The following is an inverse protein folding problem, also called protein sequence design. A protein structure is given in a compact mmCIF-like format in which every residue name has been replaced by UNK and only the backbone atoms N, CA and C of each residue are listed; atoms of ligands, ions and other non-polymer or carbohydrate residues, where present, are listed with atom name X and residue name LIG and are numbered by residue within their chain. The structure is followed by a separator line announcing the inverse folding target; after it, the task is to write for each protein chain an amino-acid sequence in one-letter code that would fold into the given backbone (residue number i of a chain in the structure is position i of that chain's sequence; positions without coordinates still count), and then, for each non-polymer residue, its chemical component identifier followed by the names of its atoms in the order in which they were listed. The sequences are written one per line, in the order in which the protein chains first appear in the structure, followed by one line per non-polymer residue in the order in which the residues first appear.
data_IF_354758016878
#
_entry.id   IF_354758016878
#
_cell.length_a   1.000
_cell.length_b   1.000
_cell.length_c   1.000
_cell.angle_alpha   90.00
_cell.angle_beta   90.00
_cell.angle_gamma   90.00
#
_symmetry.space_group_name_H-M   'P 1'
#
loop_
_entity.id
_entity.type
_entity.pdbx_description
1 polymer ?
#
# COMPACT_ATOMS: atom_id res chain seq x y z
N UNK A 1 29.41 -19.35 9.25
CA UNK A 1 28.44 -18.72 8.77
C UNK A 1 28.55 -17.37 7.72
N UNK A 2 28.30 -18.33 6.68
CA UNK A 2 28.55 -17.90 5.37
C UNK A 2 27.23 -16.21 5.47
N UNK A 3 27.96 -15.08 5.20
CA UNK A 3 27.62 -13.90 5.53
C UNK A 3 26.01 -13.92 3.67
N UNK A 4 24.97 -13.91 4.51
CA UNK A 4 24.20 -13.75 3.36
C UNK A 4 24.53 -12.57 2.92
N UNK A 5 24.60 -11.87 1.58
CA UNK A 5 24.84 -10.99 0.78
C UNK A 5 23.10 -10.27 0.39
N UNK A 6 23.36 -9.15 0.99
CA UNK A 6 22.06 -8.71 0.70
C UNK A 6 22.29 -7.12 -0.24
N UNK A 7 23.23 -7.75 -0.93
CA UNK A 7 23.47 -6.65 -2.41
C UNK A 7 22.35 -6.73 -2.97
N UNK A 8 22.14 -5.39 -3.74
CA UNK A 8 20.79 -5.28 -4.61
C UNK A 8 20.41 -6.40 -6.10
N UNK A 9 21.42 -6.41 -6.71
CA UNK A 9 21.43 -7.65 -7.52
C UNK A 9 21.29 -8.90 -6.94
N UNK A 10 21.66 -9.40 -5.73
CA UNK A 10 21.32 -10.12 -5.21
C UNK A 10 19.88 -11.03 -4.58
N UNK A 11 19.68 -9.51 -4.29
CA UNK A 11 18.25 -9.21 -3.83
C UNK A 11 17.12 -9.47 -5.06
N UNK A 12 17.63 -8.94 -6.20
CA UNK A 12 16.33 -8.66 -7.30
C UNK A 12 16.00 -10.21 -7.85
N UNK A 13 17.54 -11.10 -7.97
CA UNK A 13 17.44 -12.45 -8.68
C UNK A 13 16.82 -13.30 -7.56
N UNK A 14 16.73 -13.02 -6.31
CA UNK A 14 15.81 -13.87 -5.92
C UNK A 14 14.71 -13.65 -5.57
N UNK A 15 14.41 -12.53 -5.83
CA UNK A 15 12.41 -11.94 -6.40
C UNK A 15 12.77 -12.72 -7.30
N UNK A 16 12.90 -12.75 -8.62
CA UNK A 16 12.59 -12.93 -9.62
C UNK A 16 12.82 -14.44 -9.49
N UNK A 17 13.42 -15.33 -9.19
CA UNK A 17 13.34 -16.83 -8.98
C UNK A 17 12.16 -17.28 -8.17
N UNK A 18 11.80 -16.75 -7.01
CA UNK A 18 10.37 -16.56 -6.27
C UNK A 18 9.49 -15.94 -6.37
N UNK A 19 9.03 -15.28 -8.03
CA UNK A 19 8.29 -14.32 -8.11
C UNK A 19 6.94 -14.88 -8.10
N UNK A 20 6.74 -16.21 -8.35
CA UNK A 20 5.12 -16.63 -8.31
C UNK A 20 4.65 -16.78 -6.77
N UNK A 21 5.50 -17.02 -5.94
CA UNK A 21 5.21 -17.08 -4.21
C UNK A 21 4.86 -15.79 -3.99
N UNK A 22 6.37 -14.91 -3.97
CA UNK A 22 6.38 -13.43 -3.40
C UNK A 22 5.16 -12.92 -4.06
N UNK A 23 4.97 -12.46 -5.31
CA UNK A 23 3.70 -11.65 -5.80
C UNK A 23 2.04 -11.85 -5.31
N UNK A 24 2.08 -13.03 -4.82
CA UNK A 24 0.73 -13.23 -4.54
C UNK A 24 0.74 -12.82 -2.84
N UNK A 25 1.41 -13.16 -2.61
CA UNK A 25 1.26 -13.04 -0.91
C UNK A 25 1.32 -11.82 -0.66
N UNK A 26 2.10 -10.93 -1.63
CA UNK A 26 2.50 -9.67 -1.61
C UNK A 26 1.32 -8.38 -2.05
N UNK A 27 0.61 -8.99 -3.48
CA UNK A 27 -0.98 -8.41 -3.55
C UNK A 27 -1.99 -8.40 -3.03
N UNK A 28 -1.83 -9.89 -2.19
CA UNK A 28 -2.95 -10.10 -1.07
C UNK A 28 -2.47 -9.33 0.50
N UNK A 29 -1.30 -8.91 0.61
CA UNK A 29 -1.31 -7.71 1.59
C UNK A 29 -1.35 -6.25 1.02
N UNK A 30 -1.05 -5.73 -0.16
CA UNK A 30 -1.66 -4.55 -0.81
C UNK A 30 -3.04 -4.50 -0.91
N UNK A 31 -3.91 -5.96 -1.52
CA UNK A 31 -4.94 -5.29 -1.76
C UNK A 31 -5.87 -5.42 -0.24
N UNK A 32 -5.23 -6.03 0.73
CA UNK A 32 -6.05 -6.12 1.82
C UNK A 32 -6.08 -4.27 2.49
N UNK A 33 -4.39 -4.23 2.83
CA UNK A 33 -4.38 -3.03 3.28
C UNK A 33 -5.12 -1.87 2.58
N UNK A 34 -4.95 -1.78 1.39
CA UNK A 34 -5.74 -0.71 0.43
C UNK A 34 -7.52 -0.67 0.77
N UNK A 35 -7.70 -1.88 0.83
CA UNK A 35 -9.35 -2.40 0.46
C UNK A 35 -9.67 -1.61 2.18
N UNK A 36 -8.94 -2.19 3.30
CA UNK A 36 -8.84 -1.30 4.62
C UNK A 36 -9.04 -0.08 4.46
N UNK A 37 -8.10 0.36 4.17
CA UNK A 37 -7.62 2.46 4.57
C UNK A 37 -9.38 2.27 3.54
N UNK A 38 -9.61 1.97 2.05
CA UNK A 38 -10.80 2.81 1.47
C UNK A 38 -11.61 2.65 1.95
N UNK A 39 -12.09 1.41 3.30
CA UNK A 39 -13.58 1.62 4.00
C UNK A 39 -13.39 2.30 4.43
N UNK A 40 -12.08 2.11 5.77
CA UNK A 40 -11.96 3.23 6.55
C UNK A 40 -11.83 4.81 6.63
N UNK A 41 -11.34 5.21 5.64
CA UNK A 41 -11.26 6.53 5.29
C UNK A 41 -12.15 7.05 4.75
N UNK A 42 -13.13 5.97 3.62
CA UNK A 42 -14.21 6.45 2.46
C UNK A 42 -13.62 6.51 1.36
N UNK A 43 -12.33 7.16 0.84
CA UNK A 43 -11.45 7.00 -0.52
C UNK A 43 -10.33 6.90 0.05
N UNK A 44 -9.41 6.68 -0.69
CA UNK A 44 -7.89 6.52 -0.58
C UNK A 44 -7.39 7.94 -0.69
N UNK A 45 -7.44 9.20 -1.28
CA UNK A 45 -7.00 10.38 -0.89
C UNK A 45 -6.50 10.58 0.30
N UNK A 46 -7.80 10.48 0.78
CA UNK A 46 -7.48 10.78 2.38
C UNK A 46 -7.06 9.81 3.56
N UNK A 47 -6.97 8.68 2.91
CA UNK A 47 -6.02 7.28 3.62
C UNK A 47 -4.74 8.04 3.18
N UNK A 48 -4.24 7.93 2.12
CA UNK A 48 -2.97 8.84 1.61
C UNK A 48 -2.69 9.57 2.74
N UNK A 49 -3.42 10.96 2.86
CA UNK A 49 -2.62 12.00 3.70
C UNK A 49 -2.93 11.22 4.89
N UNK A 50 -3.85 10.70 5.73
CA UNK A 50 -3.04 10.35 6.89
C UNK A 50 -1.96 9.33 7.06
N UNK A 51 -1.67 8.33 6.24
CA UNK A 51 -0.33 7.67 5.44
C UNK A 51 0.81 8.55 6.03
N UNK A 52 0.74 9.75 5.41
CA UNK A 52 1.77 10.96 4.80
C UNK A 52 1.76 11.55 6.51
N UNK A 53 1.11 12.03 7.30
CA UNK A 53 0.83 12.50 8.58
C UNK A 53 1.62 11.55 9.36
N UNK A 54 0.87 10.42 9.47
CA UNK A 54 1.74 9.27 10.15
C UNK A 54 3.34 9.21 10.18
N UNK A 55 3.76 8.57 9.16
CA UNK A 55 5.02 9.13 8.40
C UNK A 55 5.34 9.62 9.31
N UNK A 56 5.18 11.16 9.35
CA UNK A 56 5.94 12.39 9.78
C UNK A 56 5.80 12.30 10.85
N UNK A 57 4.99 12.14 12.20
CA UNK A 57 5.13 11.49 13.38
C UNK A 57 5.78 10.50 13.73
N UNK A 58 6.48 9.51 12.81
CA UNK A 58 7.60 8.65 13.30
C UNK A 58 8.88 8.93 12.87
N UNK A 59 8.75 9.58 11.75
CA UNK A 59 10.00 10.83 11.36
C UNK A 59 10.76 11.72 12.47
N UNK A 60 10.14 12.57 13.44
CA UNK A 60 10.56 13.31 14.56
C UNK A 60 11.70 12.53 15.47
N UNK A 61 10.90 10.95 15.88
CA UNK A 61 11.51 10.02 16.45
C UNK A 61 12.90 9.42 15.88
N UNK A 62 12.54 8.97 14.98
CA UNK A 62 14.02 8.27 13.91
C UNK A 62 15.10 9.37 13.67
N UNK A 63 14.75 10.57 13.71
CA UNK A 63 15.89 11.92 14.20
C UNK A 63 16.31 11.76 15.10
N UNK A 64 15.87 11.42 16.35
CA UNK A 64 16.55 11.49 17.83
C UNK A 64 17.25 9.98 17.89
N UNK A 65 17.10 8.74 17.09
CA UNK A 65 17.91 7.82 16.82
C UNK A 65 19.12 7.96 16.39
N UNK A 66 19.35 8.91 15.23
CA UNK A 66 20.29 9.33 15.06
C UNK A 66 21.27 9.68 15.76
N UNK A 67 21.30 9.80 17.23
CA UNK A 67 21.93 10.46 18.33
C UNK A 67 22.30 9.45 19.01
N UNK A 68 21.28 8.78 19.20
CA UNK A 68 21.10 7.56 20.02
C UNK A 68 20.26 6.26 19.60
N UNK A 69 21.26 5.31 19.19
CA UNK A 69 20.58 3.90 18.11
C UNK A 69 19.49 3.54 19.22
N UNK A 70 19.43 3.69 20.64
CA UNK A 70 18.13 2.70 21.31
C UNK A 70 17.43 3.32 21.23
N UNK A 71 17.27 4.71 20.99
CA UNK A 71 16.59 5.53 20.86
C UNK A 71 15.25 4.59 20.05
N UNK A 72 14.27 4.85 20.20
CA UNK A 72 12.70 4.24 19.86
C UNK A 72 11.87 3.76 20.56
N UNK A 73 10.71 4.13 20.04
CA UNK A 73 9.18 3.95 20.63
C UNK A 73 8.21 2.82 20.41
N UNK A 74 8.10 1.75 20.80
CA UNK A 74 7.33 0.40 21.00
C UNK A 74 5.91 1.10 20.69
N UNK A 75 5.37 0.30 19.84
CA UNK A 75 4.02 0.43 19.74
C UNK A 75 2.71 1.06 21.06
N UNK A 76 3.16 0.31 22.01
CA UNK A 76 2.11 0.72 23.32
C UNK A 76 3.01 1.96 23.94
N UNK A 77 4.15 2.47 23.92
CA UNK A 77 4.61 3.83 24.04
C UNK A 77 4.08 4.60 22.70
N UNK A 78 3.83 4.82 21.83
CA UNK A 78 3.79 5.52 20.61
C UNK A 78 1.99 6.21 20.79
N UNK A 79 1.46 5.15 21.17
CA UNK A 79 -0.14 5.93 21.55
C UNK A 79 -0.26 6.42 22.72
N UNK A 80 0.44 5.83 23.68
CA UNK A 80 0.61 6.69 24.84
C UNK A 80 0.94 7.99 24.77
N UNK A 81 2.04 8.35 24.29
CA UNK A 81 2.95 9.92 23.49
C UNK A 81 2.44 10.27 22.43
N UNK A 82 1.54 10.21 21.87
CA UNK A 82 1.42 10.78 20.37
C UNK A 82 1.08 11.98 20.36
N UNK A 83 0.47 12.71 21.67
CA UNK A 83 0.20 14.26 21.80
C UNK A 83 1.64 15.11 22.25
N UNK A 84 2.34 14.22 22.81
CA UNK A 84 4.19 14.80 22.93
C UNK A 84 4.81 14.97 21.66
N UNK A 85 4.71 14.20 20.93
CA UNK A 85 5.08 13.70 20.11
C UNK A 85 5.32 15.56 18.69
N UNK A 86 6.17 15.65 18.50
CA UNK A 86 6.74 17.15 18.07
C UNK A 86 6.17 16.40 16.39
N UNK A 87 5.60 17.68 15.96
CA UNK A 87 5.51 17.36 14.60
C UNK A 87 5.73 18.90 13.69
N UNK A 88 6.38 18.70 12.26
CA UNK A 88 7.30 19.58 12.15
C UNK A 88 6.09 20.08 10.83
N UNK A 89 6.20 21.91 10.72
CA UNK A 89 5.21 22.38 10.08
C UNK A 89 4.85 21.23 8.70
N UNK A 90 3.98 21.68 7.92
CA UNK A 90 3.38 21.01 6.36
C UNK A 90 3.07 22.15 6.00
N UNK A 91 2.97 22.73 4.69
CA UNK A 91 2.25 23.10 3.53
C UNK A 91 1.37 22.44 2.85
N UNK A 92 0.20 23.15 2.17
CA UNK A 92 -0.26 22.08 1.46
C UNK A 92 0.47 22.03 -0.16
N UNK A 93 1.46 23.06 -0.10
CA UNK A 93 2.27 22.89 -1.39
C UNK A 93 2.71 21.74 -1.21
N UNK A 94 3.46 21.61 -0.17
CA UNK A 94 4.20 19.99 0.73
C UNK A 94 3.48 18.79 0.22
N UNK A 95 2.86 19.24 0.96
CA UNK A 95 1.60 17.97 0.56
C UNK A 95 0.86 17.22 -0.33
N UNK A 96 0.92 18.38 -1.27
CA UNK A 96 0.35 17.91 -2.85
C UNK A 96 1.81 17.65 -3.70
N UNK A 97 2.70 17.56 -3.51
CA UNK A 97 4.09 17.62 -3.92
C UNK A 97 4.54 15.92 -3.38
N UNK A 98 3.95 15.71 -1.82
CA UNK A 98 4.58 14.46 -1.60
C UNK A 98 3.35 13.32 -1.58
N UNK A 99 2.20 13.78 -1.93
CA UNK A 99 0.91 12.55 -2.46
C UNK A 99 0.73 12.59 -4.35
N UNK A 100 1.19 13.84 -4.73
CA UNK A 100 0.81 13.54 -6.32
C UNK A 100 -0.09 14.60 -6.39
N UNK A 101 -1.32 14.51 -5.23
CA UNK A 101 -2.54 15.46 -5.56
C UNK A 101 -2.94 16.99 -5.84
N UNK A 102 -3.27 17.24 -6.58
CA UNK A 102 -3.57 18.43 -7.47
C UNK A 102 -3.90 19.14 -5.78
N UNK A 103 -3.18 20.48 -5.60
CA UNK A 103 -3.28 21.55 -4.41
C UNK A 103 -4.76 21.91 -4.01
N UNK A 104 -5.47 21.91 -4.99
CA UNK A 104 -7.06 22.18 -4.51
C UNK A 104 -7.34 20.64 -3.65
N UNK A 105 -7.53 19.58 -4.31
CA UNK A 105 -7.64 18.27 -4.02
C UNK A 105 -7.08 18.38 -2.39
N UNK A 106 -5.69 18.22 -2.44
CA UNK A 106 -4.98 18.44 -0.94
C UNK A 106 -5.51 18.88 -0.13
N UNK A 107 -6.14 20.85 -0.54
CA UNK A 107 -6.60 21.35 0.72
C UNK A 107 -8.13 21.21 0.93
N UNK A 108 -8.76 20.17 0.12
CA UNK A 108 -10.41 20.14 0.43
C UNK A 108 -10.17 18.77 1.05
N UNK A 109 -9.05 17.86 0.92
CA UNK A 109 -9.16 16.68 1.91
C UNK A 109 -8.29 16.68 3.39
N UNK A 110 -7.61 17.57 3.32
CA UNK A 110 -6.90 18.08 5.00
C UNK A 110 -7.86 18.80 5.29
N UNK A 111 -9.44 19.60 4.94
CA UNK A 111 -10.33 20.24 5.45
C UNK A 111 -11.14 19.29 5.93
N UNK A 112 -11.41 18.37 5.32
CA UNK A 112 -12.27 16.86 5.24
C UNK A 112 -11.73 16.31 6.99
N UNK A 113 -10.82 15.75 6.55
CA UNK A 113 -10.06 15.32 7.74
C UNK A 113 -9.48 16.14 8.68
N UNK A 114 -9.66 17.52 9.34
CA UNK A 114 -9.90 18.48 10.07
C UNK A 114 -11.34 18.28 11.16
N UNK A 115 -12.40 18.38 9.91
CA UNK A 115 -13.78 18.01 10.23
C UNK A 115 -14.00 16.94 10.85
N UNK A 116 -13.48 15.89 10.29
CA UNK A 116 -13.70 14.66 11.36
C UNK A 116 -12.42 14.30 12.24
N UNK A 117 -11.93 15.34 12.55
CA UNK A 117 -10.51 15.15 13.96
C UNK A 117 -9.59 14.27 13.77
N UNK A 118 -9.45 14.21 12.85
CA UNK A 118 -7.95 12.86 12.35
C UNK A 118 -7.01 14.42 12.49
N UNK A 119 -7.02 15.38 11.65
CA UNK A 119 -5.86 16.20 11.94
C UNK A 119 -6.48 17.56 12.79
N UNK A 120 -5.49 18.41 13.24
CA UNK A 120 -5.80 19.90 13.75
C UNK A 120 -4.78 20.52 13.09
N UNK A 121 -5.40 21.75 13.25
CA UNK A 121 -5.05 23.43 12.89
C UNK A 121 -4.88 24.10 13.61
N UNK A 122 -3.78 24.38 14.05
CA UNK A 122 -3.48 25.58 14.73
C UNK A 122 -2.54 26.92 14.36
N UNK A 123 -2.74 28.03 14.11
CA UNK A 123 -1.99 29.03 13.68
C UNK A 123 -1.04 28.51 12.08
N UNK A 124 -2.11 28.26 11.66
CA UNK A 124 -1.48 27.35 10.32
C UNK A 124 -0.19 26.43 9.95
N UNK A 125 -0.16 25.73 11.02
CA UNK A 125 0.53 24.20 11.48
C UNK A 125 -0.86 23.46 11.21
N UNK A 126 -0.57 22.31 10.37
CA UNK A 126 -1.73 20.98 10.34
C UNK A 126 -0.57 19.74 10.85
N UNK A 127 -1.57 19.37 11.73
CA UNK A 127 -0.85 18.30 12.76
C UNK A 127 -1.69 16.55 12.70
N UNK A 128 -1.11 15.64 12.94
CA UNK A 128 -1.69 14.61 13.12
C UNK A 128 -1.89 14.40 14.53
N UNK A 129 -3.63 14.50 14.98
CA UNK A 129 -3.69 14.79 16.70
C UNK A 129 -5.15 14.18 16.37
N UNK A 130 -5.00 12.66 16.11
CA UNK A 130 -6.42 12.17 16.48
C UNK A 130 -7.15 12.04 17.57
N UNK A 131 -8.63 12.02 17.58
CA UNK A 131 -9.50 11.63 18.67
C UNK A 131 -8.87 10.03 19.82
N UNK A 132 -9.50 10.14 20.49
CA UNK A 132 -9.44 8.80 21.25
C UNK A 132 -10.13 7.68 20.76
N UNK A 133 -11.35 7.85 20.21
CA UNK A 133 -12.11 6.81 19.22
C UNK A 133 -11.41 6.46 18.02
N UNK A 134 -10.61 7.42 17.38
CA UNK A 134 -10.39 7.21 16.37
C UNK A 134 -8.71 6.10 16.58
N UNK A 135 -7.95 6.54 17.56
CA UNK A 135 -6.97 5.78 17.89
C UNK A 135 -7.18 4.25 18.80
N UNK A 136 -7.84 4.68 18.62
CA UNK A 136 -8.82 2.99 19.52
C UNK A 136 -8.69 2.34 18.04
N UNK A 137 -9.63 2.27 17.51
CA UNK A 137 -9.92 1.55 16.00
C UNK A 137 -8.41 1.46 15.26
N UNK A 138 -7.95 2.61 14.92
CA UNK A 138 -6.56 2.67 14.64
C UNK A 138 -5.56 1.82 15.02
N UNK A 139 -5.10 1.72 16.42
CA UNK A 139 -4.66 0.65 16.74
C UNK A 139 -4.90 -0.60 16.52
N UNK A 140 -5.79 -1.25 16.37
CA UNK A 140 -6.27 -2.77 15.96
C UNK A 140 -6.20 -2.93 14.31
N UNK A 141 -5.97 -1.83 13.56
CA UNK A 141 -5.87 -2.09 12.51
C UNK A 141 -4.45 -2.19 12.14
N UNK A 142 -3.40 -0.90 13.10
CA UNK A 142 -1.79 -0.96 13.08
C UNK A 142 -1.37 -2.60 13.46
N UNK A 143 -2.26 -2.94 14.78
CA UNK A 143 -1.76 -4.80 14.99
C UNK A 143 -2.14 -5.55 14.01
N UNK A 144 -2.71 -5.78 13.22
CA UNK A 144 -3.19 -6.30 12.07
C UNK A 144 -2.04 -6.48 11.27
N UNK A 145 -2.60 -5.09 10.62
CA UNK A 145 -1.32 -4.92 9.32
C UNK A 145 0.05 -5.81 9.80
N UNK A 146 0.45 -5.62 10.98
CA UNK A 146 1.99 -5.78 11.34
C UNK A 146 2.20 -6.85 11.73
N UNK A 147 0.95 -8.17 11.41
CA UNK A 147 0.69 -9.17 11.71
C UNK A 147 0.41 -9.56 10.04
N UNK A 148 0.26 -8.97 8.90
CA UNK A 148 0.16 -9.14 7.78
C UNK A 148 0.99 -9.13 7.19
N UNK A 149 2.38 -8.05 7.68
CA UNK A 149 3.45 -7.61 7.33
C UNK A 149 4.78 -8.57 8.07
N UNK A 150 4.56 -9.25 8.82
CA UNK A 150 5.02 -10.19 9.33
C UNK A 150 5.32 -11.66 8.62
N UNK A 151 3.87 -12.49 8.48
CA UNK A 151 3.45 -12.88 7.15
C UNK A 151 4.50 -12.55 5.82
N UNK A 152 4.63 -11.73 4.97
CA UNK A 152 5.09 -11.33 4.28
C UNK A 152 6.61 -11.45 4.19
N UNK A 153 6.86 -10.53 5.16
CA UNK A 153 8.87 -10.57 5.93
C UNK A 153 9.44 -12.23 6.11
N UNK A 154 8.02 -13.38 6.64
CA UNK A 154 8.59 -14.20 6.75
C UNK A 154 8.97 -15.17 5.47
N UNK A 155 8.01 -14.92 4.34
CA UNK A 155 8.42 -15.68 2.84
C UNK A 155 9.48 -15.10 2.39
N UNK A 156 9.56 -13.44 2.22
CA UNK A 156 11.13 -12.96 1.86
C UNK A 156 12.53 -13.27 2.84
N UNK A 157 12.35 -13.42 3.85
CA UNK A 157 13.00 -14.23 4.55
C UNK A 157 13.60 -15.55 4.48
N UNK A 158 12.66 -16.42 3.75
CA UNK A 158 13.33 -17.89 3.40
C UNK A 158 13.43 -17.85 1.93
N UNK A 159 13.71 -16.66 0.88
CA UNK A 159 14.91 -16.53 0.17
C UNK A 159 15.88 -16.32 0.10
N UNK A 160 16.57 -15.67 1.40
CA UNK A 160 17.71 -15.96 1.92
C UNK A 160 18.11 -17.08 3.21
N UNK A 161 17.11 -17.56 3.32
CA UNK A 161 17.19 -18.50 4.05
C UNK A 161 17.61 -18.04 5.56
N UNK A 162 16.70 -17.27 5.78
CA UNK A 162 16.50 -16.82 7.44
C UNK A 162 15.34 -17.86 7.85
N UNK A 163 15.33 -18.59 8.75
CA UNK A 163 14.46 -19.03 9.55
C UNK A 163 13.69 -18.30 10.93
N UNK A 164 12.55 -17.40 10.09
CA UNK A 164 12.20 -16.37 10.51
C UNK A 164 10.97 -17.25 10.96
N UNK A 165 10.23 -17.09 12.64
CA UNK A 165 9.03 -17.07 12.72
C UNK A 165 8.29 -15.79 12.99
N UNK A 166 6.84 -15.46 12.18
CA UNK A 166 5.69 -14.37 12.04
C UNK A 166 5.40 -13.71 13.58
N UNK A 167 5.50 -14.74 14.91
CA UNK A 167 5.41 -14.32 15.79
C UNK A 167 6.69 -13.52 16.71
N UNK A 168 7.79 -13.85 16.35
CA UNK A 168 9.18 -13.49 16.62
C UNK A 168 9.53 -11.71 15.87
N UNK A 169 8.75 -11.85 14.62
CA UNK A 169 9.41 -10.79 13.62
C UNK A 169 8.50 -9.47 14.06
N UNK A 170 6.48 -10.13 14.66
CA UNK A 170 5.85 -9.00 15.10
C UNK A 170 6.21 -8.81 16.60
N UNK A 171 7.06 -9.50 17.20
CA UNK A 171 7.61 -8.91 18.58
C UNK A 171 8.53 -8.05 18.27
N UNK A 172 9.73 -8.26 17.37
CA UNK A 172 10.42 -7.32 16.85
C UNK A 172 10.18 -5.68 16.39
N UNK A 173 9.08 -5.63 15.93
CA UNK A 173 8.30 -4.29 14.99
C UNK A 173 7.56 -3.95 16.04
N UNK A 174 6.99 -4.83 16.95
CA UNK A 174 6.17 -3.98 18.47
C UNK A 174 7.03 -3.47 19.25
N UNK A 175 8.29 -3.61 19.34
CA UNK A 175 9.28 -2.92 20.22
C UNK A 175 9.81 -2.33 19.78
N UNK A 176 10.74 -2.36 18.12
CA UNK A 176 10.56 -0.99 17.59
C UNK A 176 10.28 -0.38 16.75
N UNK A 177 9.00 -0.29 17.22
CA UNK A 177 7.58 0.17 16.42
C UNK A 177 7.92 1.18 15.47
N UNK A 178 8.31 2.59 16.11
CA UNK A 178 8.51 3.45 15.33
C UNK A 178 9.54 3.58 14.36
N UNK A 179 10.98 3.00 14.23
CA UNK A 179 11.80 2.79 13.00
C UNK A 179 10.80 1.89 11.89
N UNK A 180 10.48 0.53 12.49
CA UNK A 180 9.71 -0.30 11.12
C UNK A 180 8.51 0.74 10.74
N UNK A 181 7.75 1.23 11.61
CA UNK A 181 6.55 1.51 10.69
C UNK A 181 6.80 2.88 10.23
N UNK A 182 8.05 3.74 10.59
CA UNK A 182 8.48 4.66 9.24
C UNK A 182 8.46 4.29 8.27
N UNK A 183 9.40 3.56 7.78
CA UNK A 183 10.11 2.67 6.76
C UNK A 183 8.93 2.22 5.80
N UNK A 184 8.03 1.33 6.50
CA UNK A 184 6.80 0.50 5.63
C UNK A 184 5.61 1.67 5.54
N UNK A 185 5.52 2.91 6.19
CA UNK A 185 4.67 3.93 6.08
C UNK A 185 5.49 5.18 5.12
N UNK A 186 6.73 5.09 5.14
CA UNK A 186 7.54 5.27 3.86
C UNK A 186 7.22 5.10 2.64
N UNK A 187 7.67 3.55 2.61
CA UNK A 187 7.44 2.51 1.76
C UNK A 187 5.78 3.17 0.81
N UNK A 188 4.59 2.93 1.60
CA UNK A 188 3.33 2.95 1.30
C UNK A 188 3.21 4.41 0.60
N UNK A 189 3.93 5.29 1.07
CA UNK A 189 3.39 6.60 0.71
C UNK A 189 4.28 7.10 -0.83
N UNK A 190 5.21 6.63 -0.53
CA UNK A 190 6.09 6.61 -2.22
C UNK A 190 5.33 5.56 -3.24
N UNK A 191 5.02 4.36 -2.96
CA UNK A 191 3.98 3.82 -3.90
C UNK A 191 2.68 4.51 -3.90
N UNK A 192 1.74 4.86 -3.54
CA UNK A 192 0.69 4.96 -3.41
C UNK A 192 1.13 6.70 -4.72
N UNK A 193 2.05 7.60 -4.07
CA UNK A 193 2.47 8.80 -5.01
C UNK A 193 2.61 8.75 -6.13
N UNK A 194 3.81 7.61 -6.74
CA UNK A 194 4.20 7.39 -8.31
C UNK A 194 2.64 6.85 -8.47
N UNK A 195 1.85 6.29 -8.12
CA UNK A 195 0.49 5.28 -8.74
C UNK A 195 -0.10 6.53 -8.64
N UNK A 196 -0.42 7.01 -7.90
CA UNK A 196 -1.57 8.65 -7.96
C UNK A 196 -1.19 9.24 -9.12
N UNK A 197 0.20 9.53 -9.47
CA UNK A 197 1.30 10.74 -10.45
C UNK A 197 0.64 9.83 -11.89
N UNK A 198 0.69 8.99 -11.69
CA UNK A 198 0.62 7.52 -13.00
C UNK A 198 -0.92 7.76 -13.76
N UNK A 199 -1.90 7.24 -12.62
CA UNK A 199 -3.24 6.98 -13.34
C UNK A 199 -3.91 8.29 -12.88
N UNK A 200 -3.64 9.11 -12.53
CA UNK A 200 -4.18 10.73 -11.74
C UNK A 200 -5.56 10.38 -10.82
N UNK A 201 -5.68 8.72 -10.49
CA UNK A 201 -6.69 8.17 -9.45
C UNK A 201 -6.16 6.93 -9.00
N UNK A 202 -6.07 7.41 -7.58
CA UNK A 202 -5.79 6.16 -6.84
C UNK A 202 -6.82 4.91 -6.64
N UNK A 203 -8.14 4.96 -6.83
CA UNK A 203 -8.45 4.32 -6.59
C UNK A 203 -8.68 3.04 -8.35
N UNK A 204 -8.12 3.56 -9.51
CA UNK A 204 -7.69 2.68 -10.52
C UNK A 204 -6.55 2.35 -10.24
N UNK A 205 -5.59 2.44 -9.26
CA UNK A 205 -4.74 1.36 -8.67
C UNK A 205 -5.13 0.33 -7.81
N UNK A 206 -5.87 0.54 -6.67
CA UNK A 206 -6.69 -0.36 -6.18
C UNK A 206 -7.37 -1.61 -7.03
N UNK A 207 -8.08 -1.51 -7.74
CA UNK A 207 -8.79 -2.20 -8.93
C UNK A 207 -7.81 -2.53 -9.34
N UNK A 208 -6.38 -1.90 -9.79
CA UNK A 208 -5.59 -2.78 -10.72
C UNK A 208 -4.67 -3.83 -9.76
N UNK A 209 -4.49 -3.86 -8.15
CA UNK A 209 -3.87 -4.52 -7.84
C UNK A 209 -4.62 -5.47 -7.35
N UNK A 210 -5.58 -5.83 -7.46
CA UNK A 210 -7.14 -6.84 -7.22
C UNK A 210 -6.75 -7.54 -8.48
N UNK A 211 -6.97 -7.04 -9.10
CA UNK A 211 -7.12 -7.70 -10.90
C UNK A 211 -5.10 -8.53 -11.13
N UNK A 212 -4.23 -7.76 -10.84
CA UNK A 212 -2.69 -8.45 -10.40
C UNK A 212 -2.97 -9.79 -9.86
N UNK A 213 -3.41 -9.82 -8.57
CA UNK A 213 -3.79 -10.54 -7.49
C UNK A 213 -4.20 -12.17 -8.13
N UNK A 214 -5.57 -11.70 -9.10
CA UNK A 214 -5.94 -12.69 -9.38
C UNK A 214 -5.14 -13.23 -10.37
N UNK A 215 -4.73 -12.26 -11.31
CA UNK A 215 -3.87 -12.92 -12.07
C UNK A 215 -2.20 -14.03 -11.60
N UNK A 216 -1.99 -13.42 -10.24
CA UNK A 216 -0.39 -13.63 -9.46
C UNK A 216 -0.91 -15.34 -9.66
N UNK A 217 -2.14 -15.56 -8.61
CA UNK A 217 -3.20 -16.93 -8.20
C UNK A 217 -3.54 -17.80 -9.22
N UNK A 218 -3.16 -17.44 -10.40
CA UNK A 218 -3.80 -18.32 -11.74
C UNK A 218 -2.05 -18.45 -11.93
N UNK A 219 -1.13 -17.90 -12.20
CA UNK A 219 0.16 -17.84 -12.60
C UNK A 219 0.61 -19.22 -11.64
N UNK A 220 0.89 -18.52 -10.00
CA UNK A 220 1.02 -19.60 -9.26
C UNK A 220 0.84 -21.13 -9.71
N UNK A 221 -0.47 -21.22 -10.16
CA UNK A 221 -1.34 -22.67 -10.48
C UNK A 221 -0.76 -23.30 -11.56
N UNK A 222 -0.18 -22.36 -13.06
CA UNK A 222 0.36 -22.99 -13.77
C UNK A 222 1.78 -22.80 -13.45
N UNK A 223 2.85 -22.65 -12.67
CA UNK A 223 3.98 -22.70 -12.48
C UNK A 223 4.62 -21.54 -13.64
N UNK A 224 3.77 -20.26 -13.80
CA UNK A 224 5.09 -19.27 -14.60
C UNK A 224 5.76 -18.54 -14.11
N UNK A 225 6.83 -18.38 -15.16
CA UNK A 225 8.20 -17.88 -14.43
C UNK A 225 8.13 -16.21 -14.45
N UNK A 226 8.32 -15.15 -14.24
CA UNK A 226 8.68 -14.19 -14.14
C UNK A 226 8.67 -13.65 -15.48
N UNK A 227 9.90 -14.15 -16.33
CA UNK A 227 9.83 -13.50 -17.72
C UNK A 227 8.33 -14.33 -18.58
N UNK A 228 8.06 -15.75 -18.03
CA UNK A 228 6.69 -15.48 -18.80
C UNK A 228 5.53 -14.59 -19.03
N UNK A 229 5.25 -14.19 -17.38
CA UNK A 229 4.25 -13.31 -17.41
C UNK A 229 4.47 -11.70 -17.53
N UNK A 230 5.54 -11.76 -17.20
CA UNK A 230 6.24 -9.73 -17.67
C UNK A 230 6.78 -9.16 -19.03
N UNK A 231 7.40 -10.51 -19.44
CA UNK A 231 8.17 -10.24 -20.89
C UNK A 231 7.64 -11.07 -21.97
N UNK A 232 6.51 -11.71 -21.41
CA UNK A 232 5.79 -12.55 -22.60
C UNK A 232 4.27 -12.63 -22.30
N UNK A 233 4.11 -11.75 -21.85
CA UNK A 233 2.36 -11.95 -21.51
C UNK A 233 1.31 -11.83 -22.33
N UNK A 234 1.76 -12.21 -23.60
CA UNK A 234 0.42 -12.83 -24.90
C UNK A 234 -0.03 -13.98 -24.20
N UNK A 235 1.19 -14.80 -23.77
CA UNK A 235 1.28 -16.26 -23.85
C UNK A 235 0.62 -16.37 -22.03
N UNK A 236 0.77 -15.38 -21.68
CA UNK A 236 -0.20 -15.85 -20.03
C UNK A 236 -1.25 -15.61 -20.24
N UNK A 237 -1.90 -14.47 -20.73
CA UNK A 237 -3.36 -14.10 -20.81
C UNK A 237 -4.47 -14.73 -22.30
N UNK A 238 -4.75 -16.05 -21.44
CA UNK A 238 -5.84 -16.71 -21.98
C UNK A 238 -7.08 -15.82 -21.72
N UNK A 239 -7.54 -15.10 -22.72
CA UNK A 239 -9.06 -14.54 -22.57
C UNK A 239 -9.98 -14.78 -21.90
N UNK A 240 -9.97 -16.30 -21.97
CA UNK A 240 -11.61 -16.82 -21.62
C UNK A 240 -11.21 -16.82 -19.72
N UNK A 241 -10.44 -16.80 -19.70
CA UNK A 241 -10.13 -17.63 -18.05
C UNK A 241 -9.73 -15.95 -17.03
N UNK A 242 -9.53 -15.15 -17.79
CA UNK A 242 -9.16 -13.87 -17.52
C UNK A 242 -9.67 -12.79 -16.86
N UNK A 243 -11.31 -13.20 -17.65
CA UNK A 243 -12.00 -11.87 -17.06
C UNK A 243 -12.69 -11.49 -16.01
N UNK A 244 -13.17 -10.16 -15.45
CA UNK A 244 -13.16 -10.30 -14.42
C UNK A 244 -14.93 -8.76 -14.34
N UNK A 245 -15.60 -9.07 -13.66
CA UNK A 245 -17.26 -8.48 -13.18
C UNK A 245 -16.59 -7.60 -12.41
N UNK A 246 -17.32 -6.17 -13.30
CA UNK A 246 -17.49 -4.64 -12.08
C UNK A 246 -18.01 -5.34 -11.08
N UNK A 247 -18.91 -6.52 -10.58
CA UNK A 247 -19.42 -6.27 -9.15
C UNK A 247 -18.82 -6.80 -8.32
N UNK A 248 -17.52 -8.19 -9.09
CA UNK A 248 -16.57 -8.79 -8.16
C UNK A 248 -15.52 -7.54 -7.48
N UNK A 249 -15.39 -6.63 -8.51
CA UNK A 249 -14.54 -5.81 -8.15
C UNK A 249 -14.92 -4.73 -7.29
N UNK A 250 -16.11 -4.78 -6.94
CA UNK A 250 -16.82 -4.05 -5.92
C UNK A 250 -17.26 -4.60 -5.16
N UNK A 251 -17.35 -5.63 -4.68
CA UNK A 251 -17.16 -6.30 -3.72
C UNK A 251 -16.14 -6.35 -2.69
N UNK A 252 -15.21 -6.58 -3.66
CA UNK A 252 -13.32 -6.81 -2.90
C UNK A 252 -12.79 -5.39 -2.80
N UNK A 253 -13.47 -4.25 -3.12
CA UNK A 253 -12.32 -3.07 -3.09
C UNK A 253 -13.67 -2.43 -2.35
N UNK A 254 -14.93 -2.52 -1.82
CA UNK A 254 -15.63 -1.75 -1.62
C UNK A 254 -15.86 -0.54 -2.00
N UNK A 255 -15.84 -0.24 -3.49
CA UNK A 255 -15.62 0.39 -4.09
C UNK A 255 -16.89 0.50 -4.79
N UNK A 256 -18.36 1.38 -5.26
CA UNK A 256 -18.94 1.09 -5.04
C UNK A 256 -19.38 1.11 -6.85
N UNK A 257 -20.52 -0.07 -7.58
CA UNK A 257 -19.86 -0.81 -8.39
C UNK A 257 -20.34 0.38 -9.73
N UNK A 258 -21.05 1.13 -9.67
CA UNK A 258 -21.24 2.52 -10.99
C UNK A 258 -19.78 2.59 -10.77
N UNK A 259 -18.96 3.12 -9.98
CA UNK A 259 -17.88 3.90 -9.99
C UNK A 259 -16.34 2.99 -10.39
N UNK A 260 -16.45 1.46 -10.25
CA UNK A 260 -15.75 0.57 -10.32
C UNK A 260 -15.75 0.89 -12.43
N UNK A 261 -17.25 0.48 -12.87
CA UNK A 261 -17.91 1.05 -14.26
C UNK A 261 -17.09 1.88 -14.75
N UNK A 262 -17.00 2.69 -14.27
CA UNK A 262 -16.48 4.31 -14.91
C UNK A 262 -15.37 4.14 -14.65
N UNK A 263 -14.28 3.70 -13.40
CA UNK A 263 -13.03 3.35 -13.87
C UNK A 263 -12.13 2.03 -14.82
N UNK A 264 -13.37 0.97 -14.92
CA UNK A 264 -12.33 0.42 -16.20
C UNK A 264 -13.05 0.47 -17.28
N UNK A 265 -14.33 1.47 -17.20
CA UNK A 265 -14.18 2.17 -18.81
C UNK A 265 -12.86 2.98 -19.31
N UNK A 266 -12.21 3.75 -17.89
CA UNK A 266 -11.31 4.39 -18.24
C UNK A 266 -10.01 3.89 -18.47
N UNK A 267 -10.06 2.73 -18.21
CA UNK A 267 -8.45 1.89 -18.59
C UNK A 267 -8.68 0.88 -19.76
N UNK A 268 -10.31 1.08 -20.24
CA UNK A 268 -10.39 0.47 -21.63
C UNK A 268 -10.15 1.49 -22.73
N UNK A 269 -10.13 2.81 -22.38
CA UNK A 269 -9.95 4.23 -22.96
C UNK A 269 -8.34 4.05 -23.27
N UNK A 270 -7.79 3.48 -22.06
CA UNK A 270 -6.50 3.46 -22.22
C UNK A 270 -5.72 2.45 -22.52
N UNK A 271 -6.44 1.44 -23.46
CA UNK A 271 -5.75 -0.22 -24.28
C UNK A 271 -5.54 -0.48 -22.68
N UNK A 272 -5.31 -0.83 -21.84
CA UNK A 272 -4.66 -1.38 -20.86
C UNK A 272 -5.88 -2.77 -20.43
N UNK A 273 -7.69 -2.42 -20.59
CA UNK A 273 -8.10 -3.24 -20.51
C UNK A 273 -9.18 -3.36 -21.52
N UNK A 274 -9.71 -4.41 -22.30
CA UNK A 274 -11.32 -4.66 -23.19
C UNK A 274 -12.20 -4.98 -22.40
N UNK A 275 -13.13 -4.83 -23.02
CA UNK A 275 -14.87 -5.00 -22.46
C UNK A 275 -15.14 -6.24 -23.51
N UNK A 276 -15.87 -7.41 -23.19
CA UNK A 276 -16.77 -8.24 -23.89
C UNK A 276 -17.73 -7.50 -23.75
N UNK A 277 -18.33 -7.49 -25.24
CA UNK A 277 -19.55 -7.08 -25.75
C UNK A 277 -20.76 -7.76 -24.78
N UNK A 278 -20.56 -8.62 -25.10
CA UNK A 278 -21.72 -10.24 -24.94
C UNK A 278 -21.89 -9.87 -23.19
N UNK A 279 -20.83 -10.63 -22.49
CA UNK A 279 -21.00 -10.66 -21.14
C UNK A 279 -20.75 -9.40 -20.27
N UNK A 280 -20.17 -8.28 -20.80
CA UNK A 280 -20.04 -7.15 -19.94
C UNK A 280 -18.69 -7.19 -18.73
N UNK A 281 -18.14 -8.76 -18.76
CA UNK A 281 -16.70 -8.34 -18.28
C UNK A 281 -15.78 -8.04 -18.65
N UNK A 282 -14.34 -7.51 -17.94
CA UNK A 282 -13.04 -6.92 -18.68
C UNK A 282 -12.16 -7.78 -18.47
N UNK A 283 -11.41 -7.58 -19.21
CA UNK A 283 -9.91 -8.67 -19.27
C UNK A 283 -8.71 -8.04 -19.70
N UNK A 284 -7.78 -7.90 -19.18
CA UNK A 284 -6.68 -7.52 -19.04
C UNK A 284 -5.69 -7.83 -20.53
N UNK A 285 -5.27 -6.42 -21.37
CA UNK A 285 -4.39 -6.27 -22.38
C UNK A 285 -2.91 -6.94 -22.04
N UNK A 286 -1.94 -7.18 -22.83
CA UNK A 286 -0.81 -7.11 -22.80
C UNK A 286 0.36 -5.60 -22.36
N UNK A 287 -0.74 -4.83 -23.04
CA UNK A 287 0.00 -3.58 -22.75
C UNK A 287 -0.31 -2.92 -21.05
N UNK A 288 -1.16 -3.76 -20.46
CA UNK A 288 -1.36 -3.68 -18.89
C UNK A 288 0.11 -3.61 -18.29
N UNK A 289 0.76 -4.61 -19.05
CA UNK A 289 2.06 -5.20 -18.00
C UNK A 289 3.31 -4.31 -18.58
N UNK A 290 3.36 -3.94 -19.90
CA UNK A 290 4.22 -3.05 -20.23
C UNK A 290 3.91 -1.70 -19.81
N UNK A 291 3.09 -0.85 -19.40
CA UNK A 291 2.96 0.50 -18.96
C UNK A 291 2.91 0.54 -17.37
N UNK A 292 3.57 0.33 -16.66
CA UNK A 292 4.02 -0.50 -15.35
C UNK A 292 5.37 -0.19 -14.86
#
# INVERSE_FOLDING_TARGET
MNSTSFEPKTIEEKFKINFAEYIDVFLNFQSTFLSNLNTRYKNLDNAHLVLLFGRRAHETILRKRKFDLEHDISLDNFWKNLESISQEKISIIQISDSTGLPKETARRKVLELIKNKILTRKNKIITWSPNDEYIKTYRGIVEKQIHDLSIVLKYVGNFFNLNLETENIKKIISKNFSFFWFHFLETENQYLTLWTKHFKDIEVFLIGVNIALMLSQKTKLENKSFDEMYNNPENTLNHKDNDISATSISEITNIPRATVIRKLNHLVKLKLFKQNKITKRYYVTPEFFLSS
#
